data_IF_234334725934
#
_entry.id   IF_234334725934
#
_cell.length_a   1.000
_cell.length_b   1.000
_cell.length_c   1.000
_cell.angle_alpha   90.00
_cell.angle_beta   90.00
_cell.angle_gamma   90.00
#
_symmetry.space_group_name_H-M   'P 1'
#
loop_
_entity.id
_entity.type
_entity.pdbx_description
1 polymer ?
#
# COMPACT_ATOMS: atom_id res chain seq x y z
N UNK A 1 8.25 15.89 8.55
CA UNK A 1 8.06 14.71 9.27
C UNK A 1 7.37 13.82 7.75
N UNK A 2 6.09 14.01 6.88
CA UNK A 2 5.75 13.46 5.94
C UNK A 2 6.90 12.84 4.74
N UNK A 3 7.66 13.88 4.20
CA UNK A 3 8.39 13.55 3.33
C UNK A 3 9.35 12.37 3.58
N UNK A 4 10.04 12.90 4.98
CA UNK A 4 11.25 11.64 5.38
C UNK A 4 10.24 9.99 5.45
N UNK A 5 8.92 9.59 6.26
CA UNK A 5 8.13 8.85 6.13
C UNK A 5 7.72 8.14 5.01
N UNK A 6 7.37 9.15 3.22
CA UNK A 6 7.33 8.62 2.48
C UNK A 6 8.72 8.34 1.71
N UNK A 7 9.44 8.49 1.97
CA UNK A 7 11.21 8.33 1.48
C UNK A 7 11.38 7.00 1.78
N UNK A 8 11.19 6.73 3.59
CA UNK A 8 11.58 5.58 4.08
C UNK A 8 10.05 4.65 3.62
N UNK A 9 9.39 4.59 3.24
CA UNK A 9 8.18 3.77 2.74
C UNK A 9 8.34 3.12 1.16
N UNK A 10 9.15 4.46 0.35
CA UNK A 10 9.97 4.09 -0.60
C UNK A 10 10.68 3.43 -0.60
N UNK A 11 11.63 3.68 0.01
CA UNK A 11 13.11 2.46 0.56
C UNK A 11 12.76 1.41 0.67
N UNK A 12 11.94 1.34 1.85
CA UNK A 12 11.05 -0.03 2.45
C UNK A 12 10.41 -1.06 1.32
N UNK A 13 9.00 -0.19 0.37
CA UNK A 13 8.98 -1.00 -0.74
C UNK A 13 10.32 -1.60 -1.98
N UNK A 14 11.36 -1.09 -1.51
CA UNK A 14 11.99 -1.60 -2.92
C UNK A 14 12.77 -2.85 -2.16
N UNK A 15 13.21 -2.74 -0.53
CA UNK A 15 14.05 -4.14 0.22
C UNK A 15 12.96 -5.01 0.02
N UNK A 16 11.75 -4.56 0.53
CA UNK A 16 11.13 -5.74 0.06
C UNK A 16 10.59 -6.47 -1.13
N UNK A 17 10.73 -5.53 -2.37
CA UNK A 17 10.71 -6.49 -3.50
C UNK A 17 12.13 -6.71 -3.61
N UNK A 18 13.33 -6.84 -3.48
CA UNK A 18 14.77 -7.40 -3.64
C UNK A 18 14.53 -8.23 -2.88
N UNK A 19 14.39 -8.50 -1.68
CA UNK A 19 14.42 -9.48 -0.54
C UNK A 19 12.94 -10.48 -0.41
N UNK A 20 12.22 -10.36 -1.55
CA UNK A 20 10.86 -10.94 -1.86
C UNK A 20 11.00 -12.35 -1.53
N UNK A 21 11.80 -12.90 -1.76
CA UNK A 21 12.62 -14.55 -1.51
C UNK A 21 12.68 -15.04 -0.07
N UNK A 22 13.61 -14.07 0.29
CA UNK A 22 14.03 -14.64 1.87
C UNK A 22 12.83 -14.23 2.78
N UNK A 23 12.26 -13.00 2.50
CA UNK A 23 10.98 -12.63 3.27
C UNK A 23 9.63 -13.68 3.31
N UNK A 24 9.37 -14.07 1.96
CA UNK A 24 8.63 -15.44 1.85
C UNK A 24 8.86 -16.73 2.59
N UNK A 25 10.27 -16.90 2.01
CA UNK A 25 10.58 -18.08 2.77
C UNK A 25 10.63 -18.20 4.49
N UNK A 26 10.94 -16.85 4.98
CA UNK A 26 10.65 -16.44 6.25
C UNK A 26 9.37 -16.11 7.16
N UNK A 27 8.32 -16.13 6.72
CA UNK A 27 7.05 -16.01 6.48
C UNK A 27 6.09 -17.32 6.26
N UNK A 28 6.46 -17.61 5.69
CA UNK A 28 6.00 -19.14 4.84
C UNK A 28 4.42 -18.94 4.24
N UNK A 29 4.10 -19.29 3.49
CA UNK A 29 2.93 -20.05 2.75
C UNK A 29 1.67 -20.46 3.33
N UNK A 30 0.59 -19.45 3.28
CA UNK A 30 -0.77 -19.23 3.98
C UNK A 30 -1.45 -20.23 2.62
N UNK A 31 -2.51 -20.80 2.85
CA UNK A 31 -3.78 -21.55 1.84
C UNK A 31 -3.97 -20.49 0.91
N UNK A 32 -4.71 -19.42 1.13
CA UNK A 32 -4.97 -18.59 0.40
C UNK A 32 -4.28 -17.89 -0.31
N UNK A 33 -2.76 -17.92 -0.15
CA UNK A 33 -1.81 -16.85 -0.78
C UNK A 33 -1.83 -17.22 -1.62
N UNK A 34 -1.59 -18.95 -2.18
CA UNK A 34 -1.75 -19.88 -3.40
C UNK A 34 -2.88 -19.26 -4.64
N UNK A 35 -4.05 -18.75 -4.04
CA UNK A 35 -5.25 -18.47 -4.78
C UNK A 35 -4.39 -17.23 -5.60
N UNK A 36 -3.44 -16.51 -5.05
CA UNK A 36 -3.23 -15.25 -5.60
C UNK A 36 -1.62 -15.57 -6.31
N UNK A 37 -1.30 -16.34 -6.60
CA UNK A 37 -0.14 -16.97 -7.14
C UNK A 37 1.26 -17.40 -5.84
N UNK A 38 0.73 -17.16 -4.29
CA UNK A 38 1.67 -17.84 -3.68
C UNK A 38 2.34 -16.30 -3.10
N UNK A 39 3.15 -16.40 -1.80
CA UNK A 39 3.62 -15.96 -1.05
C UNK A 39 4.49 -14.75 -1.39
N UNK A 40 5.25 -14.91 -2.91
CA UNK A 40 5.84 -14.03 -3.86
C UNK A 40 5.06 -12.82 -4.49
N UNK A 41 3.77 -13.49 -4.67
CA UNK A 41 2.76 -12.35 -5.29
C UNK A 41 1.93 -11.36 -4.47
N UNK A 42 1.86 -12.52 -3.27
CA UNK A 42 1.89 -11.25 -1.84
C UNK A 42 2.72 -10.22 -1.94
N UNK A 43 3.57 -10.79 -1.44
CA UNK A 43 4.91 -9.41 -0.77
C UNK A 43 4.99 -8.42 -1.91
N UNK A 44 5.09 -8.85 -3.11
CA UNK A 44 5.33 -8.08 -4.27
C UNK A 44 3.99 -7.15 -4.81
N UNK A 45 2.56 -7.76 -4.22
CA UNK A 45 1.35 -6.34 -4.20
C UNK A 45 1.45 -5.47 -3.17
N UNK A 46 2.12 -6.39 -1.73
CA UNK A 46 2.34 -5.21 -0.37
C UNK A 46 3.18 -4.40 -0.81
N UNK A 47 4.40 -4.54 -1.57
CA UNK A 47 5.66 -3.94 -1.89
C UNK A 47 4.68 -2.88 -3.08
N UNK A 48 4.16 -2.85 -3.57
CA UNK A 48 3.64 -2.26 -4.48
C UNK A 48 2.02 -1.10 -3.64
N UNK A 49 1.95 -1.64 -2.52
CA UNK A 49 0.42 -0.32 -2.01
C UNK A 49 1.82 0.00 -1.37
N UNK A 50 2.90 -0.46 -0.31
CA UNK A 50 3.40 0.85 0.19
C UNK A 50 4.20 1.92 -0.87
N UNK A 51 4.43 1.22 -1.80
CA UNK A 51 5.16 1.94 -3.01
C UNK A 51 4.03 3.04 -3.07
N UNK A 52 2.85 2.97 -3.50
CA UNK A 52 2.37 3.97 -4.12
C UNK A 52 1.49 4.83 -2.84
N UNK A 53 1.42 4.01 -2.17
CA UNK A 53 0.84 5.25 -0.79
C UNK A 53 2.20 5.61 -0.22
N UNK A 54 3.31 5.80 -0.38
CA UNK A 54 4.41 7.09 -0.25
C UNK A 54 4.33 7.58 -0.98
N UNK A 55 4.01 7.05 -2.04
CA UNK A 55 4.30 8.44 -3.39
C UNK A 55 2.90 9.60 -3.50
N UNK A 56 1.63 8.74 -3.29
CA UNK A 56 1.10 9.79 -2.97
C UNK A 56 0.52 10.88 -1.48
N UNK A 57 1.14 10.07 -0.94
CA UNK A 57 1.91 10.91 0.79
C UNK A 57 2.60 12.23 0.03
N UNK A 58 3.84 11.99 -0.38
CA UNK A 58 4.91 13.08 -1.05
C UNK A 58 4.35 14.04 -2.00
N UNK A 59 3.34 13.16 -3.37
CA UNK A 59 2.40 14.59 -3.76
C UNK A 59 1.14 14.91 -3.42
N UNK A 60 0.91 14.73 -2.21
CA UNK A 60 -0.26 15.06 -1.56
C UNK A 60 -1.59 14.59 -2.23
N UNK A 61 -1.54 13.54 -3.24
CA UNK A 61 -2.65 12.86 -3.58
C UNK A 61 -2.91 11.79 -3.29
N UNK A 62 -2.88 11.74 -1.66
CA UNK A 62 -3.45 10.94 -1.16
C UNK A 62 -5.18 10.93 -1.08
N UNK A 63 -5.87 11.45 -1.09
CA UNK A 63 -7.35 11.64 -1.58
C UNK A 63 -7.56 10.75 -2.72
N UNK A 64 -6.69 11.30 -3.99
CA UNK A 64 -7.43 10.97 -4.71
C UNK A 64 -6.90 9.08 -5.02
N UNK A 65 -6.03 8.72 -4.69
CA UNK A 65 -5.29 7.36 -4.47
C UNK A 65 -6.92 6.36 -3.23
N UNK A 66 -7.08 7.04 -2.49
CA UNK A 66 -8.02 6.01 -1.67
C UNK A 66 -9.29 6.61 -2.51
N UNK A 67 -9.62 7.03 -3.07
CA UNK A 67 -10.76 7.85 -3.44
C UNK A 67 -11.90 6.41 -4.14
N UNK A 68 -11.35 5.33 -4.97
CA UNK A 68 -11.75 3.99 -5.21
C UNK A 68 -12.39 3.36 -3.77
N UNK A 69 -11.45 2.84 -2.80
CA UNK A 69 -11.75 2.62 -1.77
C UNK A 69 -12.41 3.15 -1.11
N UNK A 70 -12.82 4.76 -0.96
CA UNK A 70 -13.76 5.20 -0.19
C UNK A 70 -15.33 5.19 -0.95
N UNK A 71 -15.21 4.85 -2.57
CA UNK A 71 -16.47 4.72 -2.84
C UNK A 71 -17.30 3.25 -2.48
N UNK A 72 -16.42 2.23 -2.07
CA UNK A 72 -16.99 1.21 -1.70
C UNK A 72 -17.43 0.77 -0.24
N UNK A 73 -16.42 1.90 0.37
CA UNK A 73 -16.96 2.10 2.18
C UNK A 73 -18.38 3.03 2.20
N UNK A 74 -19.39 2.16 2.68
CA UNK A 74 -20.25 3.11 3.47
C UNK A 74 -20.38 4.28 4.33
N UNK A 75 -19.66 5.30 4.11
CA UNK A 75 -19.45 6.33 4.98
C UNK A 75 -18.48 7.21 5.10
N UNK A 76 -17.95 7.07 3.99
CA UNK A 76 -16.69 8.11 4.13
C UNK A 76 -16.91 9.27 3.00
N UNK A 77 -18.11 9.96 3.30
CA UNK A 77 -18.72 10.78 2.19
C UNK A 77 -19.54 12.21 3.03
N UNK A 78 -18.72 12.11 4.66
CA UNK A 78 -19.24 13.07 5.27
C UNK A 78 -17.95 13.80 5.80
N UNK A 79 -17.72 14.76 4.89
CA UNK A 79 -16.80 16.46 5.49
C UNK A 79 -16.43 17.13 4.45
N UNK A 80 -17.69 17.25 3.00
CA UNK A 80 -17.30 18.64 2.41
C UNK A 80 -18.74 19.39 1.85
N UNK A 81 -19.53 19.24 2.78
CA UNK A 81 -20.33 20.69 2.96
C UNK A 81 -19.98 21.48 4.19
N UNK A 82 -20.23 22.21 4.60
CA UNK A 82 -19.75 23.39 5.05
C UNK A 82 -18.84 24.25 4.76
N UNK A 83 -19.09 24.98 3.58
CA UNK A 83 -18.47 26.01 3.16
C UNK A 83 -19.39 27.20 2.94
N UNK A 84 -19.96 28.08 3.95
CA UNK A 84 -20.75 28.96 3.87
C UNK A 84 -20.85 29.83 5.49
#
# INVERSE_FOLDING_TARGET
MRIFLGLLGIALSLVLLKYRERIGNMIGEAEWMQKIGGIYNVIILIALIIFFWSLAELTGTTNIFFAPLRMIIPGGRQMEIEGF
#
